data_IF_186803129811
#
_entry.id   IF_186803129811
#
_cell.length_a   1.000
_cell.length_b   1.000
_cell.length_c   1.000
_cell.angle_alpha   90.00
_cell.angle_beta   90.00
_cell.angle_gamma   90.00
#
_symmetry.space_group_name_H-M   'P 1'
#
loop_
_entity.id
_entity.type
_entity.pdbx_description
1 polymer ?
#
# COMPACT_ATOMS: atom_id res chain seq x y z
N UNK A 1 -0.16 13.74 -23.73
CA UNK A 1 0.86 13.86 -23.41
C UNK A 1 1.36 12.57 -22.49
N UNK A 2 1.95 11.87 -22.69
CA UNK A 2 2.35 10.71 -22.00
C UNK A 2 2.48 10.77 -20.37
N UNK A 3 1.58 10.45 -19.47
CA UNK A 3 1.49 10.22 -18.22
C UNK A 3 2.34 9.15 -17.75
N UNK A 4 3.59 9.06 -17.25
CA UNK A 4 4.23 8.14 -17.30
C UNK A 4 4.36 7.96 -15.38
N UNK A 5 3.10 7.22 -14.81
CA UNK A 5 2.75 6.95 -13.47
C UNK A 5 2.93 5.75 -13.07
N UNK A 6 4.33 5.34 -12.40
CA UNK A 6 4.73 4.02 -11.39
C UNK A 6 3.54 3.33 -10.40
N UNK A 7 3.53 2.43 -9.75
CA UNK A 7 2.62 1.83 -9.10
C UNK A 7 3.63 0.76 -8.36
N UNK A 8 4.40 0.72 -7.19
CA UNK A 8 4.49 -0.36 -6.25
C UNK A 8 3.79 -0.60 -5.29
N UNK A 9 3.66 -2.15 -5.02
CA UNK A 9 2.54 -2.59 -3.96
C UNK A 9 3.59 -3.44 -3.27
N UNK A 10 3.30 -3.14 -1.99
CA UNK A 10 4.16 -4.08 -1.35
C UNK A 10 3.66 -4.76 0.27
N UNK A 11 3.61 -6.09 0.37
CA UNK A 11 3.10 -6.57 1.90
C UNK A 11 3.73 -6.30 3.38
N UNK A 12 2.97 -5.88 3.95
CA UNK A 12 3.71 -5.36 5.59
C UNK A 12 2.61 -5.96 6.20
N UNK A 13 3.28 -6.04 7.83
CA UNK A 13 2.85 -6.69 8.83
C UNK A 13 1.78 -5.59 8.75
N UNK A 14 1.11 -4.25 8.45
CA UNK A 14 0.14 -3.62 8.43
C UNK A 14 -0.81 -3.61 7.21
N UNK A 15 -0.62 -4.41 6.35
CA UNK A 15 -0.98 -4.81 5.28
C UNK A 15 -0.50 -3.82 4.18
N UNK A 16 -1.43 -4.10 3.00
CA UNK A 16 -0.42 -3.89 1.69
C UNK A 16 -0.15 -2.19 1.61
N UNK A 17 0.98 -2.01 1.21
CA UNK A 17 1.11 -0.87 0.87
C UNK A 17 1.02 -0.67 -0.21
N UNK A 18 0.34 0.62 -0.98
CA UNK A 18 0.41 1.10 -2.29
C UNK A 18 1.51 2.18 -2.38
N UNK A 19 2.83 2.16 -3.24
CA UNK A 19 3.57 3.57 -3.51
C UNK A 19 3.07 3.99 -4.77
N UNK A 20 3.06 5.13 -5.43
CA UNK A 20 3.02 5.79 -6.61
C UNK A 20 3.92 7.12 -6.71
N UNK A 21 3.74 7.08 -7.61
CA UNK A 21 4.71 8.59 -8.02
C UNK A 21 5.47 8.24 -9.83
N UNK A 22 6.77 8.60 -10.23
CA UNK A 22 7.39 8.80 -11.50
C UNK A 22 8.85 7.97 -11.14
N UNK A 23 9.68 7.38 -11.81
CA UNK A 23 11.25 6.66 -11.81
C UNK A 23 10.93 5.79 -10.95
N UNK A 24 9.88 5.50 -10.40
CA UNK A 24 9.29 4.47 -9.02
C UNK A 24 10.46 3.16 -9.75
N UNK A 25 11.56 2.89 -8.58
CA UNK A 25 12.49 1.49 -8.87
C UNK A 25 13.34 0.98 -7.53
N UNK A 26 13.13 -0.13 -7.31
CA UNK A 26 13.63 -1.34 -6.40
C UNK A 26 15.13 -1.00 -6.20
N UNK A 27 16.01 -0.22 -5.64
CA UNK A 27 17.10 -0.33 -5.37
C UNK A 27 17.51 -1.81 -4.37
N UNK A 28 16.63 -1.97 -3.26
CA UNK A 28 17.26 -3.30 -2.75
C UNK A 28 16.08 -4.06 -2.41
N UNK A 29 16.00 -5.37 -2.19
CA UNK A 29 15.11 -6.24 -1.64
C UNK A 29 15.95 -7.29 -0.93
N UNK A 30 15.25 -7.04 -0.18
CA UNK A 30 15.82 -8.35 1.26
C UNK A 30 14.94 -9.51 2.12
N UNK A 31 14.55 -10.53 1.01
CA UNK A 31 13.20 -11.30 1.80
C UNK A 31 13.52 -11.67 3.31
N UNK A 32 14.98 -12.24 3.18
CA UNK A 32 15.59 -12.43 4.69
C UNK A 32 15.78 -12.16 5.84
N UNK A 33 15.45 -10.61 5.90
CA UNK A 33 15.46 -9.18 6.54
C UNK A 33 14.25 -8.80 6.81
N UNK A 34 13.27 -8.81 5.55
CA UNK A 34 12.17 -7.57 5.44
C UNK A 34 12.15 -6.32 5.08
N UNK A 35 13.94 -6.29 4.28
CA UNK A 35 13.82 -5.00 3.71
C UNK A 35 14.02 -4.49 1.97
N UNK A 36 12.96 -3.86 2.25
CA UNK A 36 12.59 -3.14 0.57
C UNK A 36 13.01 -1.73 0.68
N UNK A 37 13.76 -1.31 -0.24
CA UNK A 37 14.25 0.19 -1.01
C UNK A 37 13.47 0.37 -2.34
N UNK A 38 12.99 1.57 -2.15
CA UNK A 38 11.99 2.17 -3.46
C UNK A 38 12.75 3.81 -3.79
N UNK A 39 13.40 4.09 -4.45
CA UNK A 39 13.80 5.34 -4.76
C UNK A 39 12.90 6.03 -6.53
N UNK A 40 12.61 7.05 -6.59
CA UNK A 40 11.67 7.77 -7.96
C UNK A 40 11.19 8.96 -6.54
N UNK A 41 10.18 9.80 -7.62
CA UNK A 41 9.17 10.49 -7.30
C UNK A 41 8.35 9.98 -6.41
N UNK A 42 8.25 10.07 -5.62
CA UNK A 42 6.72 9.87 -4.73
C UNK A 42 5.79 11.13 -4.94
N UNK A 43 4.39 10.11 -5.60
CA UNK A 43 3.29 11.46 -5.46
C UNK A 43 2.20 10.85 -4.61
N UNK A 44 1.98 9.53 -3.64
CA UNK A 44 1.53 9.24 -3.00
C UNK A 44 1.73 7.58 -2.17
N UNK A 45 1.41 7.67 -0.93
CA UNK A 45 1.43 6.13 -0.27
C UNK A 45 0.30 6.09 0.46
N UNK A 46 -0.26 4.46 0.69
CA UNK A 46 -1.57 4.37 1.17
C UNK A 46 -1.53 2.95 1.38
N UNK A 47 -1.90 2.67 2.81
CA UNK A 47 -2.20 1.26 3.37
C UNK A 47 -3.62 0.92 3.00
N UNK A 48 -3.77 -0.18 2.13
CA UNK A 48 -5.22 -1.01 2.37
C UNK A 48 -5.38 -0.78 3.42
N UNK A 49 -6.94 -0.41 3.48
CA UNK A 49 -7.73 -0.94 4.85
C UNK A 49 -7.73 -2.34 5.20
N UNK A 50 -6.43 -2.42 6.16
CA UNK A 50 -6.69 -3.78 7.18
C UNK A 50 -8.33 -4.11 7.64
N UNK A 51 -9.39 -4.83 6.88
CA UNK A 51 -11.04 -4.74 7.10
C UNK A 51 -10.59 -4.95 8.71
N UNK A 52 -10.84 -3.60 9.72
CA UNK A 52 -11.36 -3.93 11.04
C UNK A 52 -12.45 -4.98 10.66
N UNK A 53 -11.94 -6.09 11.45
CA UNK A 53 -12.92 -7.42 12.48
C UNK A 53 -13.90 -6.53 13.00
N UNK A 54 -14.55 -5.56 13.11
CA UNK A 54 -15.38 -5.34 14.16
C UNK A 54 -16.59 -4.36 13.55
N UNK A 55 -18.06 -5.31 13.94
CA UNK A 55 -19.35 -4.36 13.47
C UNK A 55 -20.05 -5.13 13.03
N UNK A 56 -20.35 -6.46 13.07
CA UNK A 56 -21.47 -7.11 13.23
C UNK A 56 -22.68 -6.15 14.34
N UNK A 57 -22.85 -5.06 14.18
CA UNK A 57 -23.67 -4.71 15.08
C UNK A 57 -25.03 -3.13 14.78
N UNK A 58 -24.56 -2.77 13.44
CA UNK A 58 -25.94 -2.46 12.93
C UNK A 58 -26.96 -2.45 12.37
N UNK A 59 -27.79 -3.53 11.76
CA UNK A 59 -28.57 -3.70 10.53
C UNK A 59 -29.77 -4.57 11.43
N UNK A 60 -30.04 -4.89 12.73
CA UNK A 60 -31.09 -5.64 13.59
C UNK A 60 -32.07 -4.78 14.56
N UNK A 61 -31.87 -3.59 14.48
CA UNK A 61 -32.97 -2.52 15.62
C UNK A 61 -33.03 -1.19 14.82
N UNK A 62 -34.07 -1.16 13.76
CA UNK A 62 -34.92 0.00 13.56
C UNK A 62 -36.35 -0.43 12.78
N UNK A 63 -37.02 -1.25 13.41
CA UNK A 63 -38.45 -1.30 13.66
C UNK A 63 -39.31 -0.39 13.91
#
# INVERSE_FOLDING_TARGET
GSFDEETIIASTEYGELTVKGEKLHITKLSLEIGELCIEGRISSLSYADVPDKSGSFFSRVFR
#
